data_IF_170077364853
#
_entry.id   IF_170077364853
#
_cell.length_a   1.000
_cell.length_b   1.000
_cell.length_c   1.000
_cell.angle_alpha   90.00
_cell.angle_beta   90.00
_cell.angle_gamma   90.00
#
_symmetry.space_group_name_H-M   'P 1'
#
loop_
_entity.id
_entity.type
_entity.pdbx_description
1 polymer ?
#
# COMPACT_ATOMS: atom_id res chain seq x y z
N UNK A 1 11.66 32.28 -16.90
CA UNK A 1 10.00 32.70 -16.42
C UNK A 1 9.24 31.92 -16.84
N UNK A 2 8.67 30.98 -15.61
CA UNK A 2 7.41 30.14 -16.05
C UNK A 2 6.15 30.22 -15.66
N UNK A 3 5.36 30.77 -16.30
CA UNK A 3 3.76 30.94 -16.04
C UNK A 3 3.07 29.96 -15.77
N UNK A 4 2.55 29.59 -14.67
CA UNK A 4 2.16 28.34 -14.00
C UNK A 4 0.55 29.21 -14.07
N UNK A 5 -0.10 28.55 -15.43
CA UNK A 5 -1.81 28.64 -16.03
C UNK A 5 -2.54 28.01 -14.64
N UNK A 6 -2.62 28.11 -13.57
CA UNK A 6 -3.69 27.45 -12.93
C UNK A 6 -4.84 27.01 -13.59
N UNK A 7 -5.36 25.98 -14.15
CA UNK A 7 -6.89 25.50 -14.60
C UNK A 7 -7.65 25.52 -13.67
N UNK A 8 -8.48 26.04 -13.21
CA UNK A 8 -9.37 25.97 -11.92
C UNK A 8 -10.33 25.12 -12.95
N UNK A 9 -10.43 24.25 -12.66
CA UNK A 9 -12.15 23.25 -12.60
C UNK A 9 -13.15 23.33 -11.67
N UNK A 10 -13.84 23.99 -12.20
CA UNK A 10 -15.52 23.90 -11.05
C UNK A 10 -15.94 23.33 -10.97
N UNK A 11 -15.65 22.55 -10.02
CA UNK A 11 -16.12 21.19 -9.34
C UNK A 11 -17.85 22.05 -9.42
N UNK A 12 -18.80 21.29 -9.49
CA UNK A 12 -20.10 21.34 -9.49
C UNK A 12 -20.48 20.06 -8.84
N UNK A 13 -19.99 19.36 -8.27
CA UNK A 13 -20.71 18.12 -7.00
C UNK A 13 -20.95 19.24 -5.85
N UNK A 14 -22.48 18.88 -5.93
CA UNK A 14 -23.72 19.49 -5.26
C UNK A 14 -23.63 18.68 -4.15
N UNK A 15 -22.98 17.37 -3.47
CA UNK A 15 -23.13 16.58 -2.31
C UNK A 15 -22.13 17.01 -1.06
N UNK A 16 -21.67 18.54 -0.90
CA UNK A 16 -21.50 19.11 0.04
C UNK A 16 -21.79 20.16 0.98
N UNK A 17 -22.89 20.34 0.37
CA UNK A 17 -23.76 21.15 1.48
C UNK A 17 -24.85 20.69 2.24
N UNK A 18 -24.61 20.08 3.18
CA UNK A 18 -25.59 20.10 4.59
C UNK A 18 -24.85 18.96 5.51
N UNK A 19 -23.63 19.66 6.02
CA UNK A 19 -23.35 19.05 7.63
C UNK A 19 -23.13 20.15 8.48
N UNK A 20 -24.42 20.96 9.17
CA UNK A 20 -24.19 21.96 9.78
C UNK A 20 -26.13 22.56 10.08
N UNK A 21 -26.64 21.39 10.51
CA UNK A 21 -28.28 21.68 11.45
C UNK A 21 -28.44 20.46 12.04
N UNK A 22 -29.12 20.45 13.27
CA UNK A 22 -29.91 19.58 14.33
C UNK A 22 -30.85 18.69 13.81
N UNK A 23 -30.78 17.93 14.46
CA UNK A 23 -31.86 16.74 14.76
C UNK A 23 -33.23 17.03 14.26
N UNK A 24 -34.08 16.49 13.33
CA UNK A 24 -35.55 16.09 13.68
C UNK A 24 -35.49 14.89 12.58
N UNK A 25 -36.00 14.18 13.58
CA UNK A 25 -36.14 12.62 12.93
C UNK A 25 -37.44 12.95 11.98
N UNK A 26 -37.66 12.74 11.16
CA UNK A 26 -38.36 12.74 9.52
C UNK A 26 -38.64 11.55 9.29
N UNK A 27 -39.94 10.81 9.63
CA UNK A 27 -39.82 9.29 8.64
C UNK A 27 -39.90 9.26 7.65
N UNK A 28 -38.67 8.96 6.84
CA UNK A 28 -39.00 8.30 5.45
C UNK A 28 -39.85 7.85 4.98
N UNK A 29 -40.76 8.54 4.56
CA UNK A 29 -41.89 7.65 3.42
C UNK A 29 -40.73 6.92 2.10
N UNK A 30 -41.44 5.84 1.76
CA UNK A 30 -40.69 4.93 1.11
C UNK A 30 -40.76 5.95 -0.54
N UNK A 31 -39.87 6.12 -0.98
CA UNK A 31 -39.48 6.72 -2.36
C UNK A 31 -39.68 5.79 -2.96
N UNK A 32 -40.93 6.03 -4.56
CA UNK A 32 -41.08 5.32 -5.32
C UNK A 32 -39.83 4.67 -6.44
N UNK A 33 -38.97 5.48 -6.02
CA UNK A 33 -38.08 4.65 -6.38
C UNK A 33 -37.05 3.37 -5.69
N UNK A 34 -37.61 3.34 -4.67
CA UNK A 34 -36.93 1.87 -3.53
C UNK A 34 -37.38 0.85 -4.49
N UNK A 35 -38.57 0.55 -4.59
CA UNK A 35 -38.58 -0.73 -5.15
C UNK A 35 -37.96 -0.51 -6.75
N UNK A 36 -37.72 -0.04 -7.20
CA UNK A 36 -36.82 -0.65 -8.55
C UNK A 36 -35.20 -0.90 -7.97
N UNK A 37 -34.83 -0.79 -6.90
CA UNK A 37 -33.74 -0.99 -6.71
C UNK A 37 -33.74 -2.84 -6.13
N UNK A 38 -34.65 -2.66 -5.63
CA UNK A 38 -34.86 -4.32 -5.69
C UNK A 38 -34.53 -5.58 -6.08
N UNK A 39 -33.98 -5.76 -6.70
CA UNK A 39 -33.95 -7.26 -7.15
C UNK A 39 -34.64 -8.36 -6.69
N UNK A 40 -35.66 -8.56 -7.58
CA UNK A 40 -36.19 -9.17 -6.97
C UNK A 40 -35.83 -10.90 -7.57
N UNK A 41 -35.04 -11.83 -6.73
CA UNK A 41 -34.24 -12.41 -6.73
C UNK A 41 -35.51 -13.67 -6.59
N UNK A 42 -35.83 -13.77 -7.72
CA UNK A 42 -36.62 -14.92 -8.39
C UNK A 42 -36.07 -16.03 -8.08
N UNK A 43 -36.13 -16.95 -6.79
CA UNK A 43 -35.80 -18.07 -6.55
C UNK A 43 -36.23 -19.26 -7.32
N UNK A 44 -36.40 -19.61 -8.28
CA UNK A 44 -36.60 -20.75 -9.50
C UNK A 44 -36.39 -22.17 -8.36
N UNK A 45 -37.02 -22.49 -7.60
CA UNK A 45 -36.90 -23.44 -6.61
C UNK A 45 -37.39 -24.80 -7.63
N UNK A 46 -35.30 -25.56 -8.35
CA UNK A 46 -35.28 -26.34 -9.05
C UNK A 46 -35.90 -27.90 -8.50
N UNK A 47 -36.63 -27.97 -7.72
CA UNK A 47 -36.80 -29.27 -6.37
C UNK A 47 -38.45 -29.68 -6.87
N UNK A 48 -38.26 -29.56 -8.13
CA UNK A 48 -39.99 -30.89 -8.47
C UNK A 48 -38.92 -32.36 -8.76
N UNK A 49 -39.32 -32.92 -7.92
CA UNK A 49 -38.28 -34.27 -8.21
C UNK A 49 -39.63 -35.35 -8.64
N UNK A 50 -39.79 -34.99 -10.10
CA UNK A 50 -40.30 -35.33 -10.87
C UNK A 50 -39.23 -37.23 -10.94
N UNK A 51 -40.18 -38.29 -11.05
CA UNK A 51 -39.56 -39.52 -11.53
C UNK A 51 -38.80 -39.32 -12.96
N UNK A 52 -38.93 -38.44 -14.04
CA UNK A 52 -38.70 -38.81 -15.17
C UNK A 52 -38.27 -37.40 -16.16
N UNK A 53 -36.99 -36.77 -15.71
CA UNK A 53 -36.46 -35.87 -16.25
C UNK A 53 -36.37 -35.38 -17.82
N UNK A 54 -36.68 -37.00 -18.41
CA UNK A 54 -36.01 -37.33 -20.26
C UNK A 54 -36.66 -36.23 -21.35
N UNK A 55 -37.79 -35.43 -21.07
CA UNK A 55 -38.22 -34.98 -21.95
C UNK A 55 -38.10 -33.56 -21.94
N UNK A 56 -37.85 -32.97 -21.07
CA UNK A 56 -37.30 -31.66 -20.73
C UNK A 56 -36.11 -31.06 -21.33
N UNK A 57 -35.16 -31.78 -20.82
CA UNK A 57 -33.71 -31.81 -21.19
C UNK A 57 -33.39 -32.37 -22.52
N UNK A 58 -34.63 -32.82 -23.47
CA UNK A 58 -34.21 -33.28 -24.69
C UNK A 58 -34.46 -32.03 -25.90
N UNK A 59 -34.92 -30.75 -25.35
CA UNK A 59 -35.68 -30.10 -26.42
C UNK A 59 -34.18 -29.08 -26.78
N UNK A 60 -34.12 -28.75 -28.25
CA UNK A 60 -33.07 -28.00 -28.78
C UNK A 60 -32.90 -26.74 -27.93
N UNK A 61 -34.25 -26.31 -27.98
CA UNK A 61 -34.19 -25.08 -26.55
C UNK A 61 -32.92 -24.95 -25.30
N UNK A 62 -33.29 -25.83 -24.72
CA UNK A 62 -31.93 -26.04 -23.61
C UNK A 62 -30.62 -26.33 -23.73
N UNK A 63 -30.04 -26.97 -25.02
CA UNK A 63 -28.97 -26.89 -25.36
C UNK A 63 -28.52 -25.72 -26.28
N UNK A 64 -29.14 -25.06 -26.90
CA UNK A 64 -28.76 -23.76 -27.24
C UNK A 64 -28.17 -22.77 -26.11
N UNK A 65 -29.60 -22.86 -24.86
CA UNK A 65 -29.62 -21.97 -23.42
C UNK A 65 -28.19 -22.02 -23.08
N UNK A 66 -27.87 -23.89 -22.62
CA UNK A 66 -26.66 -24.16 -22.07
C UNK A 66 -25.52 -23.53 -22.75
N UNK A 67 -25.45 -23.47 -24.49
CA UNK A 67 -23.91 -23.45 -25.25
C UNK A 67 -24.04 -22.04 -25.26
N UNK A 68 -24.92 -20.64 -25.22
CA UNK A 68 -24.69 -19.45 -24.84
C UNK A 68 -24.31 -18.91 -23.35
N UNK A 69 -24.89 -19.57 -22.70
CA UNK A 69 -23.97 -19.61 -21.37
C UNK A 69 -22.80 -19.95 -20.92
N UNK A 70 -22.21 -21.18 -21.47
CA UNK A 70 -20.81 -21.18 -21.51
C UNK A 70 -19.99 -20.44 -22.51
N UNK A 71 -21.13 -19.65 -23.73
CA UNK A 71 -19.70 -19.23 -24.07
C UNK A 71 -19.58 -17.59 -23.79
N UNK A 72 -20.79 -17.44 -23.04
CA UNK A 72 -20.75 -15.75 -22.45
C UNK A 72 -19.59 -15.93 -21.47
N UNK A 73 -19.53 -17.00 -20.22
CA UNK A 73 -18.92 -17.81 -19.49
C UNK A 73 -17.08 -17.68 -20.12
N UNK A 74 -16.96 -18.06 -21.42
CA UNK A 74 -15.62 -18.22 -22.19
C UNK A 74 -15.12 -16.33 -22.24
N UNK A 75 -16.22 -15.87 -22.95
CA UNK A 75 -15.85 -14.29 -23.22
C UNK A 75 -15.61 -13.60 -21.90
N UNK A 76 -15.95 -14.28 -20.37
CA UNK A 76 -16.10 -13.10 -19.38
C UNK A 76 -14.24 -13.37 -18.86
N UNK A 77 -14.16 -14.88 -18.84
CA UNK A 77 -12.98 -15.72 -18.73
C UNK A 77 -11.63 -15.01 -19.53
N UNK A 78 -12.10 -14.59 -20.49
CA UNK A 78 -10.76 -14.00 -21.70
C UNK A 78 -10.56 -12.73 -20.96
N UNK A 79 -12.10 -12.04 -20.90
CA UNK A 79 -12.02 -10.46 -20.64
C UNK A 79 -10.90 -10.15 -19.11
N UNK A 80 -10.90 -11.56 -18.06
CA UNK A 80 -10.59 -10.98 -17.07
C UNK A 80 -8.96 -11.71 -17.05
N UNK A 81 -8.78 -12.49 -18.09
CA UNK A 81 -7.34 -12.87 -18.11
C UNK A 81 -6.59 -11.45 -18.60
N UNK A 82 -7.06 -11.18 -20.10
CA UNK A 82 -7.03 -9.72 -20.63
C UNK A 82 -6.09 -8.87 -19.67
N UNK A 83 -6.97 -8.85 -18.45
CA UNK A 83 -7.20 -7.37 -17.84
C UNK A 83 -6.43 -7.68 -16.85
N UNK A 84 -6.20 -8.51 -15.84
CA UNK A 84 -4.82 -9.48 -15.54
C UNK A 84 -3.30 -9.25 -15.99
N UNK A 85 -3.33 -9.53 -17.12
CA UNK A 85 -1.66 -9.08 -18.27
C UNK A 85 -1.82 -7.94 -18.58
N UNK A 86 -2.58 -6.70 -18.60
CA UNK A 86 -2.38 -5.65 -18.41
C UNK A 86 -2.40 -4.81 -17.41
N UNK A 87 -2.43 -5.39 -16.43
CA UNK A 87 -2.43 -4.72 -14.85
C UNK A 87 -0.90 -5.59 -14.66
N UNK A 88 -0.72 -6.54 -14.90
CA UNK A 88 0.93 -7.05 -14.51
C UNK A 88 1.86 -6.19 -15.33
N UNK A 89 1.77 -5.96 -16.51
CA UNK A 89 2.42 -5.31 -17.48
C UNK A 89 2.95 -3.51 -16.79
N UNK A 90 1.75 -3.00 -16.37
CA UNK A 90 1.79 -1.66 -16.19
C UNK A 90 2.17 -1.73 -15.08
N UNK A 91 2.35 -2.74 -13.82
CA UNK A 91 2.89 -2.61 -12.56
C UNK A 91 4.48 -2.64 -13.17
N UNK A 92 4.78 -3.79 -13.98
CA UNK A 92 6.41 -4.06 -13.70
C UNK A 92 6.55 -2.57 -14.95
N UNK A 93 6.15 -2.01 -16.02
CA UNK A 93 6.37 -0.49 -15.95
C UNK A 93 6.38 0.59 -15.03
N UNK A 94 5.58 0.78 -14.20
CA UNK A 94 5.70 1.58 -13.05
C UNK A 94 6.46 1.40 -12.24
N UNK A 95 7.00 0.10 -11.86
CA UNK A 95 8.24 -0.12 -11.15
C UNK A 95 9.58 -0.29 -11.97
N UNK A 96 9.99 -0.09 -13.59
CA UNK A 96 10.71 0.06 -13.79
C UNK A 96 10.77 1.77 -14.10
N UNK A 97 10.07 2.09 -14.53
CA UNK A 97 10.28 4.06 -14.05
C UNK A 97 10.71 4.28 -12.27
N UNK A 98 9.87 4.12 -11.65
CA UNK A 98 10.10 4.08 -9.99
C UNK A 98 12.34 3.73 -9.44
N UNK A 99 12.11 2.75 -9.98
CA UNK A 99 13.91 2.16 -10.20
C UNK A 99 15.07 3.03 -11.27
N UNK A 100 14.23 3.50 -12.19
CA UNK A 100 14.96 4.34 -12.74
C UNK A 100 15.24 6.11 -12.13
N UNK A 101 14.15 6.95 -12.01
CA UNK A 101 14.13 7.88 -11.03
C UNK A 101 14.88 7.62 -9.82
N UNK A 102 14.42 6.73 -8.84
CA UNK A 102 15.09 6.64 -7.49
C UNK A 102 16.48 6.55 -7.67
N UNK A 103 17.13 5.84 -9.17
CA UNK A 103 18.51 5.48 -8.74
C UNK A 103 19.31 6.96 -9.25
N UNK A 104 18.75 7.89 -10.07
CA UNK A 104 19.26 9.23 -10.08
C UNK A 104 19.20 9.87 -8.96
N UNK A 105 18.31 9.52 -7.84
CA UNK A 105 18.29 10.48 -6.50
C UNK A 105 19.41 9.63 -5.54
N UNK A 106 19.94 8.03 -6.05
CA UNK A 106 20.85 7.70 -5.04
C UNK A 106 22.55 8.41 -5.22
N UNK A 107 22.69 8.62 -6.55
CA UNK A 107 24.43 9.54 -6.34
C UNK A 107 24.16 11.11 -5.89
N UNK A 108 22.44 11.31 -5.17
CA UNK A 108 22.69 12.87 -4.16
C UNK A 108 23.14 12.65 -3.16
N UNK A 109 22.71 11.04 -2.09
CA UNK A 109 23.15 10.48 -0.84
C UNK A 109 24.59 10.52 -1.10
N UNK A 110 24.82 11.45 0.02
CA UNK A 110 26.22 11.45 0.81
C UNK A 110 26.58 10.38 1.00
N UNK A 111 27.64 9.60 0.36
CA UNK A 111 28.14 8.76 0.84
C UNK A 111 28.67 9.06 2.02
N UNK A 112 28.56 7.79 3.26
CA UNK A 112 28.41 7.51 3.90
C UNK A 112 30.38 7.85 4.76
N UNK A 113 30.57 8.85 5.38
CA UNK A 113 31.67 8.84 6.54
C UNK A 113 31.93 8.18 6.80
N UNK A 114 33.27 7.16 7.24
CA UNK A 114 33.45 6.67 7.84
C UNK A 114 33.12 7.14 9.46
N UNK A 115 32.83 6.11 10.00
CA UNK A 115 32.73 7.09 11.68
C UNK A 115 33.75 7.33 12.17
N UNK A 116 33.77 8.54 13.01
CA UNK A 116 34.84 9.47 13.45
C UNK A 116 35.32 8.12 14.26
N UNK A 117 36.89 8.16 14.33
CA UNK A 117 37.14 6.68 14.74
C UNK A 117 37.18 7.42 16.81
N UNK A 118 36.22 7.13 17.32
CA UNK A 118 36.05 7.40 19.09
C UNK A 118 37.13 7.27 19.66
N UNK A 119 38.35 6.85 19.33
CA UNK A 119 39.47 6.54 20.38
C UNK A 119 40.26 7.69 20.19
N UNK A 120 40.99 7.85 21.42
CA UNK A 120 42.08 9.22 20.88
C UNK A 120 43.12 8.26 20.74
N UNK A 121 43.78 8.44 19.31
CA UNK A 121 45.43 7.88 18.84
C UNK A 121 46.59 8.36 19.18
N UNK A 122 47.32 7.95 19.81
CA UNK A 122 48.64 8.03 20.11
C UNK A 122 49.39 8.49 18.70
N UNK A 123 49.98 9.71 18.35
CA UNK A 123 51.23 9.57 17.35
C UNK A 123 52.36 9.11 17.43
N UNK A 124 52.79 7.96 16.83
CA UNK A 124 53.61 6.76 17.25
C UNK A 124 55.27 8.00 17.15
N UNK A 125 55.58 9.29 16.18
CA UNK A 125 56.43 9.67 15.86
C UNK A 125 56.74 10.54 17.10
N UNK A 126 56.10 10.26 18.20
CA UNK A 126 56.73 11.19 19.39
C UNK A 126 57.66 10.44 20.21
N UNK A 127 58.65 10.78 21.16
CA UNK A 127 59.57 10.21 21.76
C UNK A 127 58.54 9.25 22.89
N UNK A 128 59.20 8.18 23.24
CA UNK A 128 58.73 6.83 23.87
C UNK A 128 57.89 7.36 25.36
N UNK A 129 58.74 8.29 26.15
CA UNK A 129 58.39 9.09 27.51
C UNK A 129 56.80 9.94 27.48
N UNK A 130 56.93 10.53 26.08
CA UNK A 130 55.66 11.27 26.09
C UNK A 130 54.14 10.24 25.27
N UNK A 131 55.10 9.48 24.50
CA UNK A 131 53.62 8.47 24.27
C UNK A 131 53.33 7.67 25.58
N UNK A 132 54.35 6.96 26.47
CA UNK A 132 54.22 6.30 27.62
C UNK A 132 52.94 7.18 29.04
N UNK A 133 53.41 8.65 28.67
CA UNK A 133 52.62 9.42 29.47
C UNK A 133 51.34 10.44 28.65
N UNK A 134 51.22 10.26 27.48
CA UNK A 134 49.36 9.97 26.93
C UNK A 134 48.93 8.89 27.21
N UNK A 135 49.59 7.45 27.15
CA UNK A 135 48.73 6.47 27.36
C UNK A 135 47.97 6.48 28.98
N UNK A 136 49.06 6.71 29.92
CA UNK A 136 48.59 6.51 30.66
C UNK A 136 47.45 8.04 31.49
N UNK A 137 47.69 8.90 30.65
CA UNK A 137 46.37 9.79 30.83
C UNK A 137 45.15 9.65 30.52
N UNK A 138 45.21 9.02 29.22
CA UNK A 138 43.99 8.23 28.09
C UNK A 138 43.27 7.39 28.99
N UNK A 139 44.91 6.52 29.43
CA UNK A 139 43.44 5.17 30.37
C UNK A 139 43.08 5.96 31.79
N UNK A 140 43.32 6.45 32.13
CA UNK A 140 42.94 7.38 33.80
C UNK A 140 41.53 7.92 32.83
N UNK A 141 41.51 8.54 32.16
CA UNK A 141 40.25 9.65 31.22
C UNK A 141 38.83 8.13 31.28
N UNK A 142 39.55 7.04 30.54
CA UNK A 142 38.50 5.87 30.11
C UNK A 142 38.19 5.26 31.00
N UNK A 143 39.17 5.13 32.26
CA UNK A 143 38.55 4.71 33.30
C UNK A 143 37.45 5.37 34.56
N UNK A 144 38.04 6.34 34.32
CA UNK A 144 36.75 7.72 34.97
C UNK A 144 35.90 7.52 34.08
N UNK A 145 35.63 7.37 33.05
CA UNK A 145 34.61 7.94 32.24
C UNK A 145 33.79 6.33 32.07
N UNK A 146 34.00 5.05 32.24
CA UNK A 146 33.32 3.78 32.21
C UNK A 146 32.79 3.88 34.12
N UNK A 147 33.61 4.21 35.11
CA UNK A 147 33.32 4.45 36.60
C UNK A 147 31.99 5.27 36.85
N UNK A 148 31.96 6.78 36.16
CA UNK A 148 31.31 7.48 35.86
C UNK A 148 29.69 7.13 35.21
N UNK A 149 29.80 6.24 34.22
CA UNK A 149 28.53 5.95 33.38
C UNK A 149 28.11 4.93 34.29
N UNK A 150 28.89 3.75 34.68
CA UNK A 150 28.31 2.39 35.78
C UNK A 150 27.02 3.30 37.07
N UNK A 151 27.88 4.38 36.98
CA UNK A 151 27.50 5.05 38.73
C UNK A 151 26.11 5.23 38.42
N UNK A 152 26.15 6.40 36.92
CA UNK A 152 25.04 7.10 35.94
C UNK A 152 23.80 5.50 35.93
N UNK A 153 24.02 4.67 35.70
CA UNK A 153 23.27 3.74 35.29
C UNK A 153 22.63 2.71 36.49
N UNK A 154 23.37 2.63 37.55
CA UNK A 154 23.20 2.72 38.91
C UNK A 154 21.52 3.36 39.56
N UNK A 155 22.58 4.77 39.45
CA UNK A 155 21.36 5.72 40.04
C UNK A 155 19.61 5.81 39.19
N UNK A 156 19.85 5.50 37.93
CA UNK A 156 18.89 5.42 36.90
C UNK A 156 18.08 4.63 36.55
N UNK A 157 18.49 3.20 36.25
CA UNK A 157 17.56 2.15 36.44
C UNK A 157 17.60 1.34 37.90
#
# INVERSE_FOLDING_TARGET
MFVSSYSTYINTNSSARNDGADSQKVKKEPSFGSGLSEKQTLSFTDAIHLPVDYIAKKSAFWHKLELQKKEAQNTQKDIEQKTKEFTQHKTLQNAQKAYTENSKIFSLFLKANPTLDQTPKIDKKLPKDIQDLKEKNIRHTMVNTYLSNDRYYQLTA
#
